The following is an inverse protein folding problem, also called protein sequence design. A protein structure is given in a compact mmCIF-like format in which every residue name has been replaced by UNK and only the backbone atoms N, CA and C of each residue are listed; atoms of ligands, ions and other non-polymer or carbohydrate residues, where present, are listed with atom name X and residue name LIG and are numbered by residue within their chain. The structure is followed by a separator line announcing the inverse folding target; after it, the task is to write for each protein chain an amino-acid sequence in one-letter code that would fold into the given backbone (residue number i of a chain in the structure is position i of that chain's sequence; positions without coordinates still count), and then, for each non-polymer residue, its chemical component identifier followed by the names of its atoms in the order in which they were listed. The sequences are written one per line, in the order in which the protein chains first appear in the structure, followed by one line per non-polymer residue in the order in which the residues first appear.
data_IF_261934525911
#
_entry.id   IF_261934525911
#
_cell.length_a   1.000
_cell.length_b   1.000
_cell.length_c   1.000
_cell.angle_alpha   90.00
_cell.angle_beta   90.00
_cell.angle_gamma   90.00
#
_symmetry.space_group_name_H-M   'P 1'
#
loop_
_entity.id
_entity.type
_entity.pdbx_description
1 polymer ?
#
# COMPACT_ATOMS: atom_id res chain seq x y z
N UNK A 1 -21.65 -3.05 -26.04
CA UNK A 1 -22.18 -2.87 -24.32
C UNK A 1 -20.33 -2.02 -24.40
N UNK A 2 -20.27 -0.77 -24.33
CA UNK A 2 -18.71 -0.56 -23.52
C UNK A 2 -18.66 -0.34 -21.95
N UNK A 3 -18.08 -1.54 -21.64
CA UNK A 3 -17.32 -2.04 -20.49
C UNK A 3 -16.71 -0.17 -20.25
N UNK A 4 -17.07 0.53 -19.55
CA UNK A 4 -16.47 1.74 -19.07
C UNK A 4 -14.82 1.13 -18.30
N UNK A 5 -13.69 1.96 -17.96
CA UNK A 5 -12.24 1.87 -17.64
C UNK A 5 -13.08 1.76 -16.22
N UNK A 6 -13.67 1.28 -15.01
CA UNK A 6 -13.59 1.83 -14.14
C UNK A 6 -11.76 1.54 -13.65
N UNK A 7 -10.56 2.58 -13.70
CA UNK A 7 -9.60 2.62 -12.75
C UNK A 7 -9.94 2.05 -11.65
N UNK A 8 -9.29 0.72 -11.74
CA UNK A 8 -9.34 0.36 -10.44
C UNK A 8 -8.90 0.90 -8.88
N UNK A 9 -9.44 1.99 -8.65
CA UNK A 9 -9.40 2.75 -7.57
C UNK A 9 -8.45 2.09 -6.68
N UNK A 10 -7.81 0.87 -6.29
CA UNK A 10 -7.01 0.27 -5.34
C UNK A 10 -6.80 -0.37 -6.34
N UNK A 11 -5.23 -0.72 -5.50
CA UNK A 11 -4.66 -2.37 -5.90
C UNK A 11 -5.30 -3.30 -4.56
N UNK A 12 -5.53 -4.55 -5.82
CA UNK A 12 -6.20 -5.48 -4.50
C UNK A 12 -5.18 -6.60 -4.72
N UNK A 13 -3.81 -6.10 -4.77
CA UNK A 13 -2.59 -7.09 -4.33
C UNK A 13 -1.73 -6.39 -3.53
N UNK A 14 -2.32 -5.15 -2.71
CA UNK A 14 -1.79 -4.71 -1.99
C UNK A 14 -2.44 -4.11 -0.77
N UNK A 15 -2.86 -4.89 0.22
CA UNK A 15 -3.38 -4.79 1.48
C UNK A 15 -2.67 -3.53 2.24
N UNK A 16 -3.71 -2.77 2.47
CA UNK A 16 -2.99 -1.63 3.57
C UNK A 16 -4.49 -1.02 4.62
N UNK A 17 -4.09 -0.96 5.79
CA UNK A 17 -5.09 -0.81 6.90
C UNK A 17 -4.61 0.37 7.50
N UNK A 18 -3.91 0.99 7.03
CA UNK A 18 -3.14 2.26 7.55
C UNK A 18 -3.88 3.50 7.04
N UNK A 19 -4.36 3.94 7.85
CA UNK A 19 -5.45 5.17 7.60
C UNK A 19 -5.04 6.20 7.62
N UNK A 20 -3.80 6.59 7.89
CA UNK A 20 -2.90 7.69 7.80
C UNK A 20 -1.99 7.36 6.59
N UNK A 21 -1.96 6.37 5.92
CA UNK A 21 -1.01 6.75 4.29
C UNK A 21 -1.94 7.32 3.61
N UNK A 22 -1.24 8.36 2.72
CA UNK A 22 -1.65 8.90 1.53
C UNK A 22 -2.46 8.27 0.61
N UNK A 23 -1.94 7.47 0.64
CA UNK A 23 -2.19 6.20 -0.64
C UNK A 23 -3.47 4.83 -0.42
N UNK A 24 -3.78 5.36 0.84
CA UNK A 24 -4.80 4.00 1.40
C UNK A 24 -6.00 4.35 0.62
N UNK A 25 -7.20 3.57 0.10
CA UNK A 25 -7.80 3.88 -0.70
C UNK A 25 -9.59 4.15 -0.10
N UNK A 26 -9.52 4.62 1.01
CA UNK A 26 -10.15 5.17 2.41
C UNK A 26 -11.23 4.21 3.00
N UNK A 27 -12.03 3.66 1.87
CA UNK A 27 -13.29 2.89 2.36
C UNK A 27 -13.09 1.40 1.28
N UNK A 28 -11.76 1.11 1.03
CA UNK A 28 -10.86 -0.27 1.03
C UNK A 28 -10.21 -0.50 1.61
N UNK A 29 -9.27 -1.58 2.27
CA UNK A 29 -8.11 -1.82 3.14
C UNK A 29 -7.28 -1.99 2.43
N UNK A 30 -7.36 -0.70 0.98
CA UNK A 30 -5.80 -1.90 0.12
C UNK A 30 -5.70 -0.07 -0.31
N UNK A 31 -3.81 -0.42 -1.03
CA UNK A 31 -3.23 0.78 -1.01
C UNK A 31 -3.66 1.11 -2.70
N UNK A 32 -3.81 2.51 -3.34
CA UNK A 32 -3.38 2.73 -4.39
C UNK A 32 -2.45 2.53 -5.36
N UNK A 33 -1.36 2.75 -5.17
CA UNK A 33 0.04 2.18 -5.64
C UNK A 33 -0.75 1.04 -5.65
N UNK A 34 0.70 0.99 -7.60
CA UNK A 34 0.77 -0.30 -7.99
C UNK A 34 1.84 -1.36 -7.71
N UNK A 35 3.10 -0.83 -7.14
CA UNK A 35 3.95 -1.31 -6.39
C UNK A 35 4.01 -0.50 -4.98
N UNK A 36 4.76 -1.48 -4.16
CA UNK A 36 4.91 -0.90 -3.25
C UNK A 36 6.58 -1.85 -2.64
N UNK A 37 7.53 -0.57 -1.94
CA UNK A 37 8.46 -1.39 -1.80
C UNK A 37 8.32 -1.47 -0.03
N UNK A 38 9.25 -2.45 0.16
CA UNK A 38 9.41 -3.20 1.79
C UNK A 38 10.95 -3.21 1.86
N UNK A 39 10.96 -2.27 3.04
CA UNK A 39 12.16 -2.12 3.36
C UNK A 39 12.28 -2.26 4.97
N UNK A 40 14.00 -1.83 5.47
CA UNK A 40 13.95 -2.22 6.96
C UNK A 40 14.77 -0.89 7.46
N UNK A 41 14.63 -1.04 9.01
CA UNK A 41 15.20 0.00 9.45
C UNK A 41 16.81 0.17 9.84
N UNK A 42 16.66 -1.72 10.22
CA UNK A 42 18.27 -1.70 10.67
C UNK A 42 19.43 -2.96 9.96
N UNK A 43 20.20 -3.21 9.80
CA UNK A 43 21.48 -3.85 9.70
C UNK A 43 20.81 -4.91 9.43
N UNK A 44 19.81 -5.37 9.42
CA UNK A 44 19.20 -6.85 8.93
C UNK A 44 18.00 -7.03 9.43
N UNK A 45 17.74 -7.45 8.58
CA UNK A 45 15.54 -7.59 9.03
C UNK A 45 15.55 -9.14 9.74
N UNK A 46 15.49 -8.76 11.02
CA UNK A 46 15.15 -10.51 11.60
C UNK A 46 14.13 -11.07 11.92
N UNK A 47 13.03 -10.16 11.97
CA UNK A 47 11.84 -10.39 12.13
C UNK A 47 10.54 -9.79 11.43
N UNK A 48 9.91 -9.72 10.85
CA UNK A 48 8.74 -8.90 10.41
C UNK A 48 8.47 -7.45 10.88
N UNK A 49 8.50 -7.38 11.74
CA UNK A 49 8.47 -5.77 12.57
C UNK A 49 9.92 -4.91 12.23
N UNK A 50 10.78 -5.29 11.87
CA UNK A 50 12.27 -5.09 11.02
C UNK A 50 11.66 -4.33 10.00
N UNK A 51 10.83 -5.33 9.45
CA UNK A 51 10.83 -4.67 7.52
C UNK A 51 8.89 -3.61 7.82
N UNK A 52 9.54 -2.54 7.15
CA UNK A 52 8.40 -1.54 6.98
C UNK A 52 8.57 -1.41 5.10
N UNK A 53 6.58 -0.57 5.42
CA UNK A 53 6.41 -0.10 3.88
C UNK A 53 6.91 0.98 2.91
N UNK A 54 8.14 0.78 2.72
CA UNK A 54 9.01 1.97 2.67
C UNK A 54 8.54 3.10 1.21
N UNK A 55 7.23 2.92 0.41
CA UNK A 55 6.15 3.44 0.02
C UNK A 55 5.95 4.21 0.77
N UNK A 56 5.39 4.28 1.90
CA UNK A 56 4.58 4.86 2.86
C UNK A 56 4.64 6.43 3.12
N UNK A 57 3.96 7.49 2.53
CA UNK A 57 3.53 8.63 2.69
C UNK A 57 2.27 8.65 3.74
N UNK A 58 2.64 10.00 4.62
CA UNK A 58 1.71 10.54 5.77
C UNK A 58 0.81 10.96 4.48
N UNK A 59 -0.57 11.20 4.95
CA UNK A 59 -1.18 11.68 4.55
C UNK A 59 -1.84 13.18 4.74
#
# INVERSE_FOLDING_TARGET
MKQRLEANEYNSSVGCTVSECRFHSKNNNYCTLEKIEVVKHEQGAKTPECTDCGSFELS
#
